data_IF_647307617974
#
_entry.id   IF_647307617974
#
_cell.length_a   1.000
_cell.length_b   1.000
_cell.length_c   1.000
_cell.angle_alpha   90.00
_cell.angle_beta   90.00
_cell.angle_gamma   90.00
#
_symmetry.space_group_name_H-M   'P 1'
#
loop_
_entity.id
_entity.type
_entity.pdbx_description
1 polymer ?
#
# COMPACT_ATOMS: atom_id res chain seq x y z
N UNK A 1 11.11 18.94 11.20
CA UNK A 1 10.53 17.39 10.80
C UNK A 1 12.06 16.39 10.82
N UNK A 2 12.36 15.35 11.87
CA UNK A 2 13.50 14.78 11.28
C UNK A 2 12.61 13.59 10.44
N UNK A 3 13.58 13.38 9.20
CA UNK A 3 13.00 12.26 8.97
C UNK A 3 13.52 11.16 9.75
N UNK A 4 13.00 10.37 10.48
CA UNK A 4 13.25 9.17 10.91
C UNK A 4 13.10 8.09 9.97
N UNK A 5 13.92 7.42 9.29
CA UNK A 5 14.02 6.34 8.46
C UNK A 5 13.42 5.29 9.41
N UNK A 6 12.04 4.30 9.05
CA UNK A 6 11.23 4.02 10.25
C UNK A 6 11.81 2.51 9.49
N UNK A 7 12.13 1.93 8.21
CA UNK A 7 12.41 0.58 7.51
C UNK A 7 14.22 1.30 7.57
N UNK A 8 14.93 0.79 7.82
CA UNK A 8 16.19 0.85 7.68
C UNK A 8 16.76 0.23 6.47
N UNK A 9 18.22 0.35 6.31
CA UNK A 9 18.39 -0.76 4.87
C UNK A 9 18.78 -1.92 4.95
N UNK A 10 18.79 -2.44 6.46
CA UNK A 10 18.40 -3.99 6.48
C UNK A 10 17.58 -4.81 6.27
N UNK A 11 16.43 -4.33 5.58
CA UNK A 11 15.20 -5.20 4.69
C UNK A 11 15.52 -4.85 3.59
N UNK A 12 17.11 -4.43 3.08
CA UNK A 12 17.69 -5.26 1.69
C UNK A 12 17.90 -6.34 1.90
N UNK A 13 17.81 -7.08 0.44
CA UNK A 13 18.49 -8.68 0.78
C UNK A 13 17.64 -9.75 1.57
N UNK A 14 16.71 -8.98 1.94
CA UNK A 14 15.78 -9.62 2.77
C UNK A 14 15.02 -10.74 1.90
N UNK A 15 14.97 -12.25 2.02
CA UNK A 15 13.64 -13.11 0.83
C UNK A 15 13.01 -13.07 1.95
N UNK A 16 11.48 -12.89 1.17
CA UNK A 16 10.45 -12.90 1.92
C UNK A 16 9.81 -14.15 1.30
N UNK A 17 9.10 -15.50 2.18
CA UNK A 17 8.75 -16.95 1.39
C UNK A 17 7.00 -16.12 1.47
N UNK A 18 6.36 -16.82 1.13
CA UNK A 18 5.19 -17.13 0.72
C UNK A 18 4.59 -18.52 0.62
N UNK A 19 3.65 -18.68 1.56
CA UNK A 19 2.84 -20.18 0.95
C UNK A 19 2.06 -20.02 -0.34
N UNK A 20 1.79 -21.13 -0.84
CA UNK A 20 0.86 -21.24 -1.57
C UNK A 20 -0.85 -20.99 -0.62
N UNK A 21 -2.14 -20.10 -1.62
CA UNK A 21 -2.77 -19.52 -1.01
C UNK A 21 -3.84 -18.97 -2.49
N UNK A 22 -4.82 -19.29 -2.80
CA UNK A 22 -5.77 -19.49 -3.83
C UNK A 22 -5.85 -17.67 -4.43
N UNK A 23 -5.60 -17.35 -5.15
CA UNK A 23 -4.94 -18.26 -6.62
C UNK A 23 -3.81 -18.02 -6.95
N UNK A 24 -2.18 -17.87 -5.79
CA UNK A 24 -0.96 -17.71 -5.87
C UNK A 24 -0.33 -18.33 -4.94
N UNK A 25 0.95 -19.06 -6.62
CA UNK A 25 1.17 -20.37 -5.92
C UNK A 25 2.80 -20.07 -4.37
N UNK A 26 2.83 -20.56 -4.36
CA UNK A 26 3.92 -20.55 -3.20
C UNK A 26 5.03 -20.08 -3.70
N UNK A 27 6.09 -18.91 -3.84
CA UNK A 27 6.98 -18.18 -4.23
C UNK A 27 7.79 -17.30 -3.15
N UNK A 28 9.01 -17.62 -3.28
CA UNK A 28 9.83 -16.32 -2.25
C UNK A 28 10.44 -15.01 -3.22
N UNK A 29 10.44 -13.95 -2.55
CA UNK A 29 11.02 -12.61 -3.51
C UNK A 29 11.68 -12.02 -2.60
N UNK A 30 12.72 -11.67 -3.30
CA UNK A 30 13.71 -10.94 -2.73
C UNK A 30 13.92 -9.12 -2.76
N UNK A 31 14.13 -8.66 -1.79
CA UNK A 31 14.02 -6.69 -1.83
C UNK A 31 15.59 -6.67 -2.63
N UNK A 32 15.47 -6.07 -3.50
CA UNK A 32 16.53 -5.73 -4.16
C UNK A 32 16.65 -4.21 -4.32
N UNK A 33 15.89 -3.15 -3.90
CA UNK A 33 15.90 -2.19 -3.51
C UNK A 33 14.51 -1.03 -2.87
N UNK A 34 14.99 -0.26 -2.27
CA UNK A 34 13.91 0.73 -1.75
C UNK A 34 13.45 1.64 -2.74
N UNK A 35 11.70 1.87 -2.84
CA UNK A 35 12.02 2.89 -3.86
C UNK A 35 11.50 4.55 -3.48
N UNK A 36 10.41 4.30 -2.32
CA UNK A 36 10.13 5.30 -1.12
C UNK A 36 9.60 4.48 0.06
N UNK A 37 9.62 5.14 1.01
CA UNK A 37 9.49 5.42 2.48
C UNK A 37 7.95 6.68 2.61
N UNK A 38 7.25 5.84 3.43
CA UNK A 38 5.56 7.20 3.78
C UNK A 38 5.74 6.83 5.23
N UNK A 39 5.51 7.83 5.91
CA UNK A 39 5.43 7.60 7.53
C UNK A 39 3.93 8.65 7.57
N UNK A 40 3.04 7.91 7.91
CA UNK A 40 1.85 8.38 8.20
C UNK A 40 1.29 7.49 10.03
N UNK A 41 1.60 8.77 10.49
CA UNK A 41 0.90 8.87 11.77
C UNK A 41 -0.66 9.52 12.13
N UNK A 42 -2.04 9.47 12.73
CA UNK A 42 -2.71 9.69 13.10
C UNK A 42 -2.53 11.20 14.04
N UNK A 43 -3.32 12.14 13.77
CA UNK A 43 -2.93 13.95 14.24
C UNK A 43 -2.11 13.36 15.55
N UNK A 44 -1.90 14.23 15.98
CA UNK A 44 -1.00 14.19 17.01
C UNK A 44 -1.39 13.92 18.51
N UNK A 45 -2.94 14.00 18.67
CA UNK A 45 -3.70 13.46 19.50
C UNK A 45 -4.22 12.27 19.67
N UNK A 46 -4.44 11.93 18.24
CA UNK A 46 -4.50 10.83 18.23
C UNK A 46 -2.91 9.34 18.42
N UNK A 47 -2.43 10.07 18.05
CA UNK A 47 -0.72 9.51 18.54
C UNK A 47 -0.49 9.37 19.88
N UNK A 48 -0.54 10.49 20.55
CA UNK A 48 -0.56 10.47 22.22
C UNK A 48 -1.50 9.70 23.16
N UNK A 49 -2.83 9.79 22.54
CA UNK A 49 -3.68 8.70 22.92
C UNK A 49 -3.35 7.20 22.54
N UNK A 50 -2.41 6.79 21.46
CA UNK A 50 -2.74 5.50 20.98
C UNK A 50 -0.80 4.91 21.37
N UNK A 51 -0.10 6.09 21.90
CA UNK A 51 1.50 5.97 22.61
C UNK A 51 0.91 5.30 23.94
N UNK A 52 -0.35 6.09 24.78
CA UNK A 52 -0.44 5.49 26.23
C UNK A 52 -0.87 4.13 26.01
N UNK A 53 -1.45 3.44 25.33
CA UNK A 53 -2.06 2.75 24.61
C UNK A 53 -1.04 1.18 25.08
N UNK A 54 -1.30 0.38 25.76
CA UNK A 54 -0.12 -1.39 25.87
C UNK A 54 -0.23 -1.29 24.37
N UNK A 55 1.26 -2.13 24.03
CA UNK A 55 1.10 -2.91 22.51
C UNK A 55 0.37 -3.82 22.63
N UNK A 56 -0.39 -4.09 23.18
CA UNK A 56 -1.78 -5.86 23.19
C UNK A 56 -3.13 -4.98 21.99
N UNK A 57 -3.29 -3.39 23.17
CA UNK A 57 -4.10 -2.67 22.36
C UNK A 57 -4.28 -1.81 21.71
N UNK A 58 -2.56 -1.17 21.16
CA UNK A 58 -2.34 -0.87 19.54
C UNK A 58 -2.71 -1.92 18.77
N UNK A 59 -2.28 -3.05 19.10
CA UNK A 59 -2.18 -4.38 17.93
C UNK A 59 -3.68 -4.56 17.61
N UNK A 60 -4.67 -4.56 18.66
CA UNK A 60 -5.98 -4.26 18.00
C UNK A 60 -6.42 -3.26 17.63
N UNK A 61 -6.31 -2.31 17.70
CA UNK A 61 -7.26 -1.17 17.10
C UNK A 61 -6.43 -1.14 15.65
N UNK A 62 -5.32 -1.45 15.44
CA UNK A 62 -4.69 -1.53 13.74
C UNK A 62 -5.45 -3.20 13.07
N UNK A 63 -5.82 -3.83 13.92
CA UNK A 63 -6.17 -4.90 13.49
C UNK A 63 -8.31 -4.72 13.08
N UNK A 64 -8.72 -3.45 13.60
CA UNK A 64 -9.96 -2.90 13.08
C UNK A 64 -10.34 -2.22 11.85
N UNK A 65 -8.77 -0.66 12.43
CA UNK A 65 -8.95 -0.02 10.93
C UNK A 65 -8.72 -0.89 10.00
N UNK A 66 -7.85 -2.05 9.69
CA UNK A 66 -7.54 -3.14 8.43
C UNK A 66 -8.99 -3.74 7.95
N UNK A 67 -10.31 -3.34 8.56
CA UNK A 67 -11.58 -3.91 7.88
C UNK A 67 -11.49 -3.36 6.49
N UNK A 68 -11.31 -2.41 5.82
CA UNK A 68 -10.87 -1.85 4.73
C UNK A 68 -9.23 -2.18 3.83
N UNK A 69 -9.25 -3.12 3.75
CA UNK A 69 -7.69 -3.83 3.21
C UNK A 69 -6.73 -3.99 2.46
N UNK A 70 -5.51 -2.63 2.25
CA UNK A 70 -5.22 -2.87 0.37
C UNK A 70 -5.05 -3.85 -0.43
N UNK A 71 -4.88 -5.46 0.64
CA UNK A 71 -4.87 -6.76 -0.51
C UNK A 71 -6.06 -6.76 -0.97
N UNK A 72 -7.09 -6.62 -0.18
CA UNK A 72 -8.55 -7.35 -0.40
C UNK A 72 -9.38 -6.51 -1.69
N UNK A 73 -8.69 -5.14 -1.60
CA UNK A 73 -8.97 -4.20 -2.38
C UNK A 73 -8.45 -4.80 -3.89
N UNK A 74 -6.79 -4.68 -3.53
CA UNK A 74 -5.85 -4.99 -4.68
C UNK A 74 -6.05 -6.17 -5.44
N UNK A 75 -6.69 -7.43 -4.47
CA UNK A 75 -7.21 -8.67 -4.83
C UNK A 75 -8.33 -8.80 -6.07
N UNK A 76 -9.31 -7.75 -5.31
CA UNK A 76 -10.31 -7.76 -5.87
C UNK A 76 -10.42 -6.91 -8.07
N UNK A 77 -9.20 -5.73 -7.59
CA UNK A 77 -9.34 -5.34 -9.00
C UNK A 77 -8.14 -6.67 -9.96
N UNK A 78 -7.34 -7.25 -9.24
CA UNK A 78 -6.98 -8.21 -10.11
C UNK A 78 -7.67 -8.93 -10.45
N UNK A 79 -8.62 -9.25 -9.69
CA UNK A 79 -9.45 -10.43 -10.38
C UNK A 79 -10.63 -10.14 -11.28
N UNK A 80 -10.71 -8.14 -10.71
CA UNK A 80 -11.71 -8.22 -11.90
C UNK A 80 -10.98 -7.84 -13.42
N UNK A 81 -9.88 -7.90 -13.36
CA UNK A 81 -8.88 -7.18 -14.47
C UNK A 81 -8.58 -6.07 -14.85
N UNK A 82 -8.82 -5.35 -14.15
CA UNK A 82 -8.60 -4.08 -13.86
C UNK A 82 -7.09 -3.41 -14.44
N UNK A 83 -6.61 -3.11 -15.40
CA UNK A 83 -5.39 -2.59 -16.52
C UNK A 83 -5.15 -1.28 -15.81
N UNK A 84 -5.66 -0.65 -15.00
CA UNK A 84 -5.29 0.51 -14.85
C UNK A 84 -4.65 0.80 -12.93
N UNK A 85 -4.17 -0.59 -13.07
CA UNK A 85 -3.80 -0.82 -11.17
C UNK A 85 -2.42 -2.07 -11.60
N UNK A 86 -1.45 -1.64 -10.61
CA UNK A 86 -1.05 -3.01 -10.98
C UNK A 86 -1.46 -4.20 -10.58
N UNK A 87 -1.30 -5.08 -11.22
CA UNK A 87 -1.73 -6.74 -10.98
C UNK A 87 -0.87 -7.02 -9.08
N UNK A 88 -1.78 -7.48 -8.41
CA UNK A 88 -1.59 -8.40 -7.17
C UNK A 88 -1.06 -10.18 -7.40
N UNK A 89 0.55 -10.15 -7.26
CA UNK A 89 0.90 -11.26 -7.77
C UNK A 89 1.08 -12.02 -6.14
N UNK A 90 1.01 -11.34 -5.01
CA UNK A 90 1.31 -12.23 -3.93
C UNK A 90 1.06 -11.28 -2.95
N UNK A 91 0.28 -11.80 -1.59
CA UNK A 91 0.62 -11.04 -0.21
C UNK A 91 0.50 -11.68 0.78
N UNK A 92 0.36 -11.57 2.06
CA UNK A 92 0.78 -12.36 3.28
C UNK A 92 0.57 -10.99 4.07
N UNK A 93 -0.07 -11.60 5.12
CA UNK A 93 0.25 -10.25 6.99
C UNK A 93 0.80 -11.27 7.70
N UNK A 94 2.13 -10.84 8.56
CA UNK A 94 2.83 -11.21 9.57
C UNK A 94 2.36 -10.67 10.74
N UNK A 95 2.31 -11.27 11.69
CA UNK A 95 2.31 -10.49 13.36
C UNK A 95 4.18 -10.26 13.48
N UNK A 96 4.24 -9.02 14.25
CA UNK A 96 5.67 -8.94 14.62
C UNK A 96 5.44 -9.51 15.74
N UNK A 97 7.00 -9.53 16.19
CA UNK A 97 7.20 -9.76 17.63
C UNK A 97 7.08 -8.17 18.53
N UNK A 98 6.98 -8.45 20.11
CA UNK A 98 6.89 -7.27 20.52
C UNK A 98 7.86 -6.51 21.22
N UNK A 99 8.87 -6.96 20.10
CA UNK A 99 9.93 -6.07 21.27
C UNK A 99 10.90 -5.57 19.87
N UNK A 100 10.67 -5.94 18.76
CA UNK A 100 11.12 -5.61 17.48
C UNK A 100 10.64 -4.92 16.31
N UNK A 101 10.87 -4.66 15.23
CA UNK A 101 10.59 -4.08 14.23
C UNK A 101 9.88 -2.77 14.33
N UNK A 102 9.08 -1.70 13.00
CA UNK A 102 8.37 -0.71 13.12
C UNK A 102 7.12 -1.10 14.27
N UNK A 103 6.20 -1.87 13.93
CA UNK A 103 5.53 -1.68 14.87
C UNK A 103 5.37 -3.01 16.38
N UNK A 104 6.25 -3.23 16.77
CA UNK A 104 6.16 -3.82 17.92
C UNK A 104 4.80 -4.69 18.42
N UNK A 105 4.38 -5.94 17.94
CA UNK A 105 3.41 -6.17 18.61
C UNK A 105 2.41 -6.46 17.51
N UNK A 106 2.05 -5.52 16.54
CA UNK A 106 1.47 -5.14 15.43
C UNK A 106 1.71 -5.84 14.61
N UNK A 107 1.39 -5.90 12.98
CA UNK A 107 1.20 -6.26 11.64
C UNK A 107 1.98 -5.67 10.65
N UNK A 108 2.37 -6.81 10.03
CA UNK A 108 3.08 -6.13 8.60
C UNK A 108 1.93 -6.71 7.32
N UNK A 109 2.01 -6.07 6.48
CA UNK A 109 1.26 -6.72 4.97
C UNK A 109 2.58 -6.34 4.77
N UNK A 110 2.67 -7.54 3.54
CA UNK A 110 3.40 -7.40 2.46
C UNK A 110 2.27 -7.81 1.13
N UNK A 111 2.53 -6.33 0.21
CA UNK A 111 2.39 -6.71 -1.27
C UNK A 111 2.89 -6.64 -2.00
N UNK A 112 2.57 -8.28 -2.97
CA UNK A 112 3.90 -8.04 -4.22
C UNK A 112 2.99 -7.67 -5.25
N UNK A 113 3.54 -6.23 -6.04
CA UNK A 113 2.75 -5.50 -6.57
C UNK A 113 3.69 -6.06 -8.55
N UNK A 114 2.60 -5.93 -9.32
CA UNK A 114 3.24 -5.77 -10.78
C UNK A 114 4.61 -4.42 -10.76
N UNK A 115 5.61 -4.38 -11.33
CA UNK A 115 6.19 -3.29 -11.52
C UNK A 115 5.79 -2.84 -12.49
N UNK A 116 5.03 -1.49 -12.43
CA UNK A 116 4.87 -0.71 -14.16
C UNK A 116 6.14 0.58 -14.37
N UNK A 117 6.02 0.30 -15.77
CA UNK A 117 6.95 1.72 -15.92
C UNK A 117 6.10 2.98 -16.04
N UNK A 118 7.17 4.02 -15.91
CA UNK A 118 6.61 5.07 -15.68
C UNK A 118 7.71 6.01 -14.53
N UNK A 119 6.61 7.10 -14.96
CA UNK A 119 7.40 8.01 -13.90
C UNK A 119 6.30 8.43 -12.80
N UNK A 120 6.43 8.85 -11.96
CA UNK A 120 5.41 9.35 -10.82
C UNK A 120 5.02 10.61 -11.03
N UNK A 121 3.50 11.00 -11.30
CA UNK A 121 3.30 12.48 -11.96
C UNK A 121 3.08 13.32 -10.41
N UNK A 122 4.83 14.66 -10.24
CA UNK A 122 4.10 14.71 -8.78
C UNK A 122 3.23 16.60 -8.69
N UNK A 123 2.57 16.60 -7.90
CA UNK A 123 1.64 18.37 -7.97
C UNK A 123 2.69 19.13 -9.22
N UNK A 124 4.18 19.37 -8.56
CA UNK A 124 4.36 20.81 -9.32
C UNK A 124 4.97 19.82 -10.95
N UNK A 125 5.41 18.92 -11.17
CA UNK A 125 5.13 18.52 -12.66
C UNK A 125 4.04 19.02 -13.29
N UNK A 126 2.76 18.56 -12.77
CA UNK A 126 1.68 18.73 -13.29
C UNK A 126 1.20 19.66 -13.08
N UNK A 127 1.09 20.99 -12.49
CA UNK A 127 1.10 22.07 -12.96
C UNK A 127 1.79 22.79 -13.97
N UNK A 128 3.33 22.57 -14.37
CA UNK A 128 4.17 22.73 -15.43
C UNK A 128 3.66 22.73 -16.30
N UNK A 129 2.92 21.66 -16.43
CA UNK A 129 2.65 21.31 -18.03
C UNK A 129 1.64 22.48 -18.44
N UNK A 130 1.44 22.08 -20.00
CA UNK A 130 0.21 23.37 -21.13
C UNK A 130 -0.59 22.64 -20.41
N UNK A 131 -1.93 23.71 -20.50
CA UNK A 131 -3.30 23.20 -20.63
C UNK A 131 -3.58 22.27 -21.53
N UNK A 132 -2.95 22.00 -22.23
CA UNK A 132 -3.49 20.43 -23.56
C UNK A 132 -3.16 19.46 -22.63
N UNK A 133 -1.65 19.09 -22.23
CA UNK A 133 -1.37 17.89 -21.44
C UNK A 133 -1.89 18.03 -20.20
N UNK A 134 -2.34 18.89 -19.28
CA UNK A 134 -2.90 18.20 -18.38
C UNK A 134 -4.34 18.31 -18.88
N UNK A 135 -5.15 18.59 -19.66
CA UNK A 135 -6.35 17.48 -20.18
C UNK A 135 -6.34 16.46 -20.58
N UNK A 136 -5.40 16.10 -21.34
CA UNK A 136 -5.00 14.93 -21.73
C UNK A 136 -4.25 13.77 -20.49
N UNK A 137 -3.92 14.08 -19.29
CA UNK A 137 -3.73 13.58 -18.14
C UNK A 137 -4.94 13.61 -17.10
N UNK A 138 -5.76 14.38 -17.21
CA UNK A 138 -7.24 14.57 -16.91
C UNK A 138 -8.11 13.07 -17.36
N UNK A 139 -8.34 13.55 -18.58
CA UNK A 139 -9.34 12.00 -19.57
C UNK A 139 -8.35 10.50 -19.62
N UNK A 140 -7.54 10.85 -19.28
CA UNK A 140 -6.59 9.31 -18.83
C UNK A 140 -6.75 8.79 -17.55
N UNK A 141 -6.76 9.63 -16.56
CA UNK A 141 -7.46 9.35 -15.26
C UNK A 141 -8.53 8.95 -14.70
N UNK A 142 -9.55 10.01 -15.90
CA UNK A 142 -10.73 9.58 -15.60
C UNK A 142 -10.97 7.59 -16.23
N UNK A 143 -10.83 7.68 -17.72
CA UNK A 143 -10.47 6.05 -17.75
C UNK A 143 -9.77 5.44 -16.92
N UNK A 144 -8.93 5.60 -16.07
CA UNK A 144 -8.29 4.73 -14.76
C UNK A 144 -9.63 4.65 -13.69
N UNK A 145 -9.93 5.79 -13.33
CA UNK A 145 -10.87 6.12 -12.37
C UNK A 145 -11.76 5.11 -12.53
N UNK A 146 -12.71 5.21 -13.65
CA UNK A 146 -14.12 4.32 -13.75
C UNK A 146 -13.72 2.54 -14.29
N UNK A 147 -12.27 2.23 -14.32
CA UNK A 147 -11.98 0.91 -14.15
C UNK A 147 -11.86 0.28 -12.66
N UNK A 148 -11.24 1.14 -11.80
CA UNK A 148 -11.11 1.15 -10.63
C UNK A 148 -12.73 1.25 -9.55
N UNK A 149 -13.62 2.05 -10.16
CA UNK A 149 -14.98 2.30 -9.35
C UNK A 149 -15.56 2.26 -10.66
N UNK A 150 -16.02 0.69 -11.13
CA UNK A 150 -17.29 0.83 -11.85
C UNK A 150 -18.59 1.65 -11.45
N UNK A 151 -19.26 2.78 -11.72
CA UNK A 151 -20.48 3.24 -11.48
C UNK A 151 -21.10 1.94 -11.75
N UNK A 152 -22.13 1.90 -10.40
CA UNK A 152 -23.38 1.19 -10.62
C UNK A 152 -23.97 2.21 -11.33
N UNK A 153 -24.28 1.79 -12.31
CA UNK A 153 -25.03 2.47 -13.61
C UNK A 153 -26.97 2.49 -12.94
N UNK A 154 -26.93 2.70 -11.81
CA UNK A 154 -28.41 1.97 -11.49
C UNK A 154 -28.55 3.39 -11.10
N UNK A 155 -28.23 4.34 -10.70
CA UNK A 155 -28.73 5.56 -10.01
C UNK A 155 -28.22 6.83 -10.26
N UNK A 156 -28.55 6.94 -11.93
CA UNK A 156 -28.66 8.51 -12.54
C UNK A 156 -30.00 8.41 -13.33
#
# INVERSE_FOLDING_TARGET
MVEHAFFNSDWIDKVITFAASDPFPAKQWKIVRQLNEIHVQGDEKESQALESLSHEDKAKEALLEAEISEERAMLALTKGGCESVPQLLNWKREKQDNNSGPVPGGYLVYLVLQNLPGVRLSCEDYWNFSGTQREEIREAFKVAYMCVCPIDQELI
#
